data_IF_728197098612
#
_entry.id   IF_728197098612
#
_cell.length_a   1.000
_cell.length_b   1.000
_cell.length_c   1.000
_cell.angle_alpha   90.00
_cell.angle_beta   90.00
_cell.angle_gamma   90.00
#
_symmetry.space_group_name_H-M   'P 1'
#
loop_
_entity.id
_entity.type
_entity.pdbx_description
1 polymer ?
#
# COMPACT_ATOMS: atom_id res chain seq x y z
N UNK A 1 -32.45 19.25 -16.10
CA UNK A 1 -32.18 18.97 -17.89
C UNK A 1 -32.62 17.16 -17.69
N UNK A 2 -32.92 16.33 -18.12
CA UNK A 2 -32.92 14.80 -17.69
C UNK A 2 -31.75 14.72 -18.04
N UNK A 3 -30.98 13.46 -17.19
CA UNK A 3 -30.12 12.95 -17.63
C UNK A 3 -30.64 11.69 -18.01
N UNK A 4 -30.37 10.83 -19.38
CA UNK A 4 -30.30 9.89 -19.31
C UNK A 4 -29.14 8.54 -19.55
N UNK A 5 -29.38 7.93 -18.98
CA UNK A 5 -28.08 6.64 -19.79
C UNK A 5 -28.48 6.05 -20.75
N UNK A 6 -27.75 5.54 -21.53
CA UNK A 6 -27.51 4.59 -22.42
C UNK A 6 -26.59 3.57 -22.53
N UNK A 7 -26.86 2.25 -23.19
CA UNK A 7 -26.04 0.88 -22.87
C UNK A 7 -25.99 0.82 -24.23
N UNK A 8 -24.59 0.93 -24.75
CA UNK A 8 -24.23 0.19 -26.01
C UNK A 8 -23.63 -1.22 -25.61
N UNK A 9 -24.23 -2.17 -26.55
CA UNK A 9 -23.75 -3.05 -27.28
C UNK A 9 -22.87 -3.05 -28.66
N UNK A 10 -21.20 -3.23 -27.86
CA UNK A 10 -20.68 -3.15 -28.98
C UNK A 10 -20.07 -4.71 -29.41
N UNK A 11 -19.06 -4.94 -30.43
CA UNK A 11 -18.50 -6.14 -31.12
C UNK A 11 -17.57 -6.91 -30.13
N UNK A 12 -17.72 -8.19 -30.07
CA UNK A 12 -16.67 -9.20 -29.33
C UNK A 12 -17.08 -8.80 -28.07
N UNK A 13 -18.32 -8.68 -27.93
CA UNK A 13 -18.89 -8.84 -26.45
C UNK A 13 -19.06 -7.77 -25.71
N UNK A 14 -18.01 -6.63 -26.15
CA UNK A 14 -18.15 -5.44 -25.28
C UNK A 14 -19.36 -4.68 -24.96
N UNK A 15 -19.01 -3.77 -23.73
CA UNK A 15 -19.94 -3.17 -23.52
C UNK A 15 -19.80 -1.54 -23.36
N UNK A 16 -20.67 -0.34 -23.61
CA UNK A 16 -19.94 0.75 -23.24
C UNK A 16 -21.69 1.34 -23.11
N UNK A 17 -21.09 2.26 -21.52
CA UNK A 17 -22.02 2.88 -20.60
C UNK A 17 -21.67 4.36 -20.96
N UNK A 18 -22.40 5.30 -21.33
CA UNK A 18 -22.54 6.21 -21.02
C UNK A 18 -24.37 7.55 -20.38
N UNK A 19 -23.71 8.72 -20.18
CA UNK A 19 -25.04 9.67 -20.06
C UNK A 19 -25.08 10.63 -21.22
N UNK A 20 -26.58 10.92 -21.86
CA UNK A 20 -26.65 12.13 -22.64
C UNK A 20 -28.58 12.47 -22.37
N UNK A 21 -28.33 13.45 -22.59
CA UNK A 21 -29.71 14.26 -22.74
C UNK A 21 -30.62 13.63 -23.88
N UNK A 22 -30.02 13.60 -24.78
CA UNK A 22 -30.41 12.84 -26.14
C UNK A 22 -29.56 11.38 -26.43
N UNK A 23 -30.17 10.14 -26.38
CA UNK A 23 -29.55 8.50 -26.31
C UNK A 23 -29.46 8.22 -27.53
N UNK A 24 -30.20 8.62 -28.51
CA UNK A 24 -30.38 8.35 -29.82
C UNK A 24 -29.24 9.02 -31.01
N UNK A 25 -28.90 10.63 -30.34
CA UNK A 25 -28.27 10.93 -31.33
C UNK A 25 -27.09 10.95 -30.38
N UNK A 26 -27.02 10.85 -29.53
CA UNK A 26 -25.44 9.88 -28.84
C UNK A 26 -24.87 8.57 -29.37
N UNK A 27 -26.31 7.68 -29.50
CA UNK A 27 -25.76 6.43 -30.52
C UNK A 27 -25.28 6.69 -31.70
N UNK A 28 -25.97 7.34 -32.32
CA UNK A 28 -25.70 7.73 -34.00
C UNK A 28 -24.14 8.18 -34.48
N UNK A 29 -23.69 9.12 -33.35
CA UNK A 29 -22.31 9.50 -32.98
C UNK A 29 -21.69 8.54 -32.74
N UNK A 30 -21.39 7.90 -32.13
CA UNK A 30 -20.50 6.78 -31.74
C UNK A 30 -20.73 5.72 -32.81
N UNK A 31 -21.81 5.63 -33.55
CA UNK A 31 -22.00 4.76 -35.11
C UNK A 31 -20.88 5.76 -36.48
N UNK A 32 -21.08 6.83 -36.22
CA UNK A 32 -20.10 7.46 -37.02
C UNK A 32 -18.73 8.11 -36.90
N UNK A 33 -18.04 6.76 -35.33
CA UNK A 33 -17.18 7.15 -35.28
C UNK A 33 -16.61 8.28 -33.78
N UNK A 34 -17.50 9.07 -33.92
CA UNK A 34 -17.48 9.97 -33.03
C UNK A 34 -17.70 10.15 -31.35
N UNK A 35 -17.68 8.78 -31.15
CA UNK A 35 -17.41 8.19 -29.87
C UNK A 35 -16.40 7.80 -28.95
N UNK A 36 -16.02 7.41 -27.99
CA UNK A 36 -14.44 7.09 -26.91
C UNK A 36 -13.34 6.49 -27.98
N UNK A 37 -13.02 6.41 -27.30
CA UNK A 37 -12.00 5.40 -28.26
C UNK A 37 -12.11 3.81 -28.07
N UNK A 38 -12.92 3.76 -26.95
CA UNK A 38 -13.23 2.49 -26.82
C UNK A 38 -14.35 1.97 -28.38
N UNK A 39 -15.46 2.89 -28.45
CA UNK A 39 -16.31 2.30 -29.29
C UNK A 39 -16.04 2.45 -30.25
N UNK A 40 -14.84 3.28 -31.10
CA UNK A 40 -13.95 3.10 -31.72
C UNK A 40 -13.37 1.84 -32.22
N UNK A 41 -12.43 1.42 -31.37
CA UNK A 41 -12.01 -0.06 -31.01
C UNK A 41 -13.12 -0.91 -31.49
N UNK A 42 -14.19 -1.30 -30.62
CA UNK A 42 -15.43 -2.02 -30.75
C UNK A 42 -16.98 -1.26 -30.63
N UNK A 43 -16.72 -1.74 -32.19
CA UNK A 43 -18.03 -0.80 -32.91
C UNK A 43 -19.39 -1.15 -32.35
N UNK A 44 -20.69 -0.28 -32.50
CA UNK A 44 -21.69 -0.28 -31.77
C UNK A 44 -22.35 -1.36 -32.63
N UNK A 45 -23.26 -2.21 -32.27
CA UNK A 45 -23.84 -3.43 -32.35
C UNK A 45 -25.32 -2.72 -32.53
N UNK A 46 -26.01 -2.25 -31.57
CA UNK A 46 -27.09 -2.53 -31.03
C UNK A 46 -26.99 -1.24 -29.63
N UNK A 47 -27.88 -0.65 -29.34
CA UNK A 47 -28.67 0.66 -28.38
C UNK A 47 -29.06 -0.41 -27.55
N UNK A 48 -28.66 -1.29 -26.20
CA UNK A 48 -29.62 -2.13 -25.35
C UNK A 48 -29.96 -2.00 -24.53
N UNK A 49 -29.99 -0.69 -23.96
CA UNK A 49 -30.99 0.07 -23.27
C UNK A 49 -31.06 1.76 -22.86
N UNK A 50 -32.07 2.19 -22.82
CA UNK A 50 -32.04 3.31 -22.10
C UNK A 50 -32.87 3.68 -20.61
N UNK A 51 -32.18 4.34 -19.70
CA UNK A 51 -32.48 4.43 -18.22
C UNK A 51 -32.71 6.18 -18.12
N UNK A 52 -34.24 6.45 -18.34
CA UNK A 52 -34.36 8.02 -18.15
C UNK A 52 -34.38 7.99 -16.77
N UNK A 53 -34.42 9.47 -16.79
CA UNK A 53 -34.22 10.23 -15.46
C UNK A 53 -33.31 10.03 -14.38
N UNK A 54 -32.24 9.48 -14.94
CA UNK A 54 -31.00 8.98 -14.00
C UNK A 54 -30.59 10.07 -13.65
N UNK A 55 -29.74 9.76 -12.24
CA UNK A 55 -28.86 10.72 -11.34
C UNK A 55 -27.63 11.10 -11.79
N UNK A 56 -26.85 11.86 -11.50
CA UNK A 56 -25.81 12.43 -12.65
C UNK A 56 -24.56 10.93 -12.25
N UNK A 57 -24.93 10.52 -10.87
CA UNK A 57 -23.89 9.23 -10.41
C UNK A 57 -24.14 8.00 -11.16
N UNK A 58 -25.42 7.95 -11.55
CA UNK A 58 -26.02 6.44 -12.09
C UNK A 58 -25.20 5.92 -13.46
N UNK A 59 -24.09 6.87 -14.10
CA UNK A 59 -23.41 6.42 -14.95
C UNK A 59 -22.08 4.89 -14.62
N UNK A 60 -21.55 5.36 -13.36
CA UNK A 60 -20.81 4.80 -12.92
C UNK A 60 -21.39 3.19 -11.86
N UNK A 61 -22.39 3.64 -11.79
CA UNK A 61 -23.14 2.35 -10.76
C UNK A 61 -23.70 1.55 -12.03
N UNK A 62 -24.40 2.05 -13.10
CA UNK A 62 -24.58 0.99 -14.13
C UNK A 62 -23.58 0.27 -14.46
N UNK A 63 -22.05 1.68 -15.15
CA UNK A 63 -21.00 0.67 -15.66
C UNK A 63 -20.73 -0.18 -14.62
N UNK A 64 -20.32 -0.36 -13.30
CA UNK A 64 -19.88 -1.14 -12.77
C UNK A 64 -20.98 -2.30 -12.29
N UNK A 65 -22.30 -1.94 -12.72
CA UNK A 65 -23.36 -3.55 -12.44
C UNK A 65 -22.63 -4.14 -14.02
N UNK A 66 -22.84 -3.74 -15.02
CA UNK A 66 -22.10 -4.33 -16.06
C UNK A 66 -20.78 -5.02 -16.33
N UNK A 67 -19.51 -4.27 -15.45
CA UNK A 67 -18.62 -4.75 -15.05
C UNK A 67 -18.76 -6.27 -14.37
N UNK A 68 -19.19 -5.79 -13.24
CA UNK A 68 -19.81 -6.91 -12.42
C UNK A 68 -20.33 -8.15 -13.44
N UNK A 69 -21.30 -8.09 -14.54
CA UNK A 69 -21.92 -9.34 -15.18
C UNK A 69 -21.37 -9.86 -16.56
N UNK A 70 -20.00 -8.69 -17.53
CA UNK A 70 -19.45 -9.54 -18.11
C UNK A 70 -18.25 -9.17 -17.98
N UNK A 71 -17.88 -8.94 -16.72
CA UNK A 71 -16.23 -8.86 -16.65
C UNK A 71 -15.97 -7.66 -16.54
N UNK A 72 -14.89 -7.07 -16.05
CA UNK A 72 -14.10 -5.47 -16.62
C UNK A 72 -13.52 -5.24 -17.51
N UNK A 73 -13.00 -6.70 -17.98
CA UNK A 73 -11.81 -6.17 -19.53
C UNK A 73 -13.44 -5.66 -20.53
N UNK A 74 -14.74 -5.85 -20.37
CA UNK A 74 -15.39 -6.12 -21.38
C UNK A 74 -16.37 -4.66 -21.42
N UNK A 75 -15.95 -3.82 -20.21
CA UNK A 75 -17.12 -3.03 -20.14
C UNK A 75 -16.07 -1.56 -20.08
N UNK A 76 -17.16 -0.42 -20.62
CA UNK A 76 -15.91 0.64 -20.41
C UNK A 76 -17.09 2.12 -20.34
N UNK A 77 -16.69 2.87 -19.62
CA UNK A 77 -17.80 3.79 -18.99
C UNK A 77 -17.63 4.61 -18.08
N UNK A 78 -18.23 5.59 -17.74
CA UNK A 78 -18.44 6.69 -16.62
C UNK A 78 -16.87 7.22 -16.64
N UNK A 79 -16.47 6.72 -15.38
CA UNK A 79 -15.18 7.00 -14.99
C UNK A 79 -13.85 6.32 -15.42
N UNK A 80 -14.73 5.12 -16.09
CA UNK A 80 -13.79 4.20 -16.78
C UNK A 80 -13.76 3.81 -18.31
N UNK A 81 -13.19 5.21 -18.47
CA UNK A 81 -13.64 5.72 -20.46
C UNK A 81 -11.84 5.11 -20.97
N UNK A 82 -10.74 4.46 -20.47
CA UNK A 82 -9.54 4.27 -20.87
C UNK A 82 -9.85 3.15 -21.38
N UNK A 83 -9.24 2.43 -23.16
CA UNK A 83 -9.02 1.39 -23.57
C UNK A 83 -8.62 0.49 -22.51
N UNK A 84 -7.67 0.43 -21.73
CA UNK A 84 -6.65 -0.19 -21.14
C UNK A 84 -6.73 0.49 -19.50
N UNK A 85 -7.18 -0.36 -18.50
CA UNK A 85 -7.42 0.53 -17.18
C UNK A 85 -5.68 -0.44 -16.75
N UNK A 86 -5.66 0.93 -15.81
CA UNK A 86 -4.32 0.67 -14.97
C UNK A 86 -4.68 -0.67 -14.04
N UNK A 87 -3.20 -1.17 -13.40
CA UNK A 87 -3.30 -2.23 -12.72
C UNK A 87 -3.90 -1.79 -11.28
N UNK A 88 -3.89 -0.57 -10.98
CA UNK A 88 -4.42 -0.22 -9.90
C UNK A 88 -5.89 0.30 -9.59
N UNK A 89 -6.46 0.56 -10.63
CA UNK A 89 -7.59 0.99 -10.87
C UNK A 89 -8.74 -0.60 -10.99
N UNK A 90 -8.07 -1.62 -12.00
CA UNK A 90 -8.34 -2.93 -11.73
C UNK A 90 -8.63 -3.26 -10.79
N UNK A 91 -7.34 -3.50 -10.04
CA UNK A 91 -7.47 -3.68 -8.45
C UNK A 91 -8.74 -3.33 -7.76
N UNK A 92 -8.39 -1.88 -7.48
CA UNK A 92 -9.68 -1.23 -6.78
C UNK A 92 -11.56 -1.84 -7.35
N UNK A 93 -11.28 -1.76 -8.27
CA UNK A 93 -12.48 -2.39 -8.86
C UNK A 93 -12.75 -3.63 -8.70
N UNK A 94 -12.23 -4.64 -9.00
CA UNK A 94 -12.67 -6.23 -8.31
C UNK A 94 -12.50 -5.74 -7.09
N UNK A 95 -11.84 -5.07 -6.17
CA UNK A 95 -11.99 -5.15 -4.62
C UNK A 95 -13.40 -4.41 -4.20
N UNK A 96 -13.78 -3.84 -4.72
CA UNK A 96 -15.35 -3.07 -5.24
C UNK A 96 -16.32 -4.11 -5.34
N UNK A 97 -16.09 -4.74 -6.51
CA UNK A 97 -17.02 -5.52 -6.90
C UNK A 97 -17.64 -7.07 -5.97
N UNK A 98 -16.36 -7.07 -5.13
CA UNK A 98 -16.35 -8.50 -4.33
C UNK A 98 -16.71 -8.12 -3.13
N UNK A 99 -16.70 -6.59 -2.43
CA UNK A 99 -17.34 -5.86 -1.37
C UNK A 99 -18.97 -6.00 -1.47
N UNK A 100 -19.21 -5.34 -3.02
CA UNK A 100 -20.64 -5.18 -3.28
C UNK A 100 -21.14 -6.43 -3.29
N UNK A 101 -20.58 -7.93 -3.21
CA UNK A 101 -20.92 -9.10 -3.56
C UNK A 101 -20.96 -10.22 -2.10
N UNK A 102 -20.61 -9.17 -0.99
CA UNK A 102 -20.22 -9.95 -0.23
C UNK A 102 -19.05 -10.89 0.06
N UNK A 103 -18.01 -10.76 -0.74
CA UNK A 103 -16.80 -11.64 -1.08
C UNK A 103 -15.69 -11.02 -0.10
N UNK A 104 -14.82 -11.96 0.44
CA UNK A 104 -13.63 -11.40 0.77
C UNK A 104 -12.48 -10.20 0.04
N UNK A 105 -12.88 -9.28 0.33
CA UNK A 105 -12.10 -8.16 -0.46
C UNK A 105 -10.66 -8.41 -0.70
N UNK A 106 -9.67 -9.02 -0.25
CA UNK A 106 -8.77 -9.42 -0.57
C UNK A 106 -8.48 -10.49 -1.61
N UNK A 107 -8.92 -11.69 -1.16
CA UNK A 107 -9.15 -12.87 -2.11
C UNK A 107 -10.03 -13.35 -3.08
N UNK A 108 -11.02 -12.85 -3.13
CA UNK A 108 -12.42 -12.61 -4.02
C UNK A 108 -13.27 -13.55 -3.83
N UNK A 109 -12.77 -14.42 -2.13
CA UNK A 109 -13.44 -15.95 -2.31
C UNK A 109 -14.62 -15.11 -1.34
N UNK A 110 -15.68 -16.32 -1.50
CA UNK A 110 -16.88 -16.02 -0.24
C UNK A 110 -16.55 -17.16 1.00
N UNK A 111 -17.70 -16.76 1.55
CA UNK A 111 -17.61 -17.26 3.28
C UNK A 111 -16.35 -17.24 4.19
N UNK A 112 -15.90 -15.84 4.29
CA UNK A 112 -14.70 -14.95 4.84
C UNK A 112 -14.70 -13.83 4.86
N UNK A 113 -14.00 -12.76 5.85
CA UNK A 113 -13.90 -11.67 5.19
C UNK A 113 -12.25 -11.52 5.49
N UNK A 114 -11.92 -10.25 5.28
CA UNK A 114 -10.44 -9.83 5.25
C UNK A 114 -9.39 -10.60 6.43
N UNK A 115 -10.46 -9.81 7.55
CA UNK A 115 -9.96 -9.81 9.10
C UNK A 115 -9.58 -11.59 9.21
N UNK A 116 -10.25 -12.58 8.52
CA UNK A 116 -9.95 -14.15 8.74
C UNK A 116 -9.97 -14.59 7.63
N UNK A 117 -8.87 -13.95 6.56
CA UNK A 117 -8.48 -14.20 5.36
C UNK A 117 -7.17 -14.85 5.37
N UNK A 118 -6.67 -16.13 5.10
CA UNK A 118 -5.50 -17.06 5.30
C UNK A 118 -5.22 -17.46 4.02
N UNK A 119 -5.56 -16.78 2.73
CA UNK A 119 -5.21 -17.17 1.72
C UNK A 119 -3.82 -16.75 1.03
N UNK A 120 -3.16 -17.16 -0.37
CA UNK A 120 -1.99 -17.17 -0.50
C UNK A 120 -2.18 -16.69 -1.81
N UNK A 121 -3.01 -16.81 -2.52
CA UNK A 121 -3.86 -15.72 -4.01
C UNK A 121 -5.39 -16.02 -3.65
N UNK A 122 -5.43 -14.68 -4.40
CA UNK A 122 -6.66 -14.15 -4.97
C UNK A 122 -7.71 -15.43 -5.86
N UNK A 123 -9.07 -15.19 -6.37
CA UNK A 123 -9.33 -16.01 -7.22
C UNK A 123 -8.75 -16.20 -8.60
N UNK A 124 -7.81 -15.11 -9.14
CA UNK A 124 -7.32 -14.82 -10.27
C UNK A 124 -6.48 -16.18 -10.64
N UNK A 125 -5.94 -16.63 -8.75
CA UNK A 125 -4.53 -16.62 -8.64
C UNK A 125 -3.52 -16.51 -8.78
N UNK A 126 -3.43 -14.95 -8.79
CA UNK A 126 -2.16 -13.84 -8.30
C UNK A 126 -2.55 -14.24 -6.53
N UNK A 127 -0.61 -14.66 -6.42
CA UNK A 127 -0.25 -14.39 -5.43
C UNK A 127 -0.16 -12.97 -4.38
N UNK A 128 -0.02 -12.59 -3.53
CA UNK A 128 -0.07 -11.64 -2.29
C UNK A 128 1.21 -11.56 -2.60
N UNK A 129 2.10 -10.57 -2.60
CA UNK A 129 3.41 -10.03 -2.07
C UNK A 129 3.11 -10.09 -0.65
N UNK A 130 3.69 -11.25 -0.07
CA UNK A 130 3.92 -10.56 1.49
C UNK A 130 4.73 -9.45 1.78
N UNK A 131 3.86 -8.28 2.22
CA UNK A 131 4.46 -7.12 2.36
C UNK A 131 4.85 -7.51 3.85
N UNK A 132 6.50 -7.88 3.90
CA UNK A 132 7.24 -8.08 4.64
C UNK A 132 6.70 -6.75 5.58
N UNK A 133 5.88 -6.52 6.83
CA UNK A 133 5.82 -5.58 7.62
C UNK A 133 7.50 -5.08 8.69
N UNK A 134 7.85 -4.19 8.04
CA UNK A 134 8.97 -3.67 7.99
C UNK A 134 8.44 -3.36 9.45
N UNK A 135 9.07 -4.56 10.92
CA UNK A 135 8.87 -3.77 12.07
C UNK A 135 9.42 -2.82 12.22
N UNK A 136 9.27 -1.91 12.23
CA UNK A 136 9.61 -0.30 13.14
C UNK A 136 10.24 -0.57 14.20
N UNK A 137 11.35 -0.89 14.06
CA UNK A 137 12.87 -1.15 15.03
C UNK A 137 12.64 0.44 15.65
N UNK A 138 12.73 0.67 17.18
CA UNK A 138 13.23 1.84 17.69
C UNK A 138 14.65 1.70 18.49
N UNK A 139 14.90 2.22 18.33
CA UNK A 139 16.67 2.38 18.76
C UNK A 139 16.96 3.15 20.37
N UNK A 140 16.84 2.66 21.10
CA UNK A 140 17.22 3.53 22.66
C UNK A 140 18.73 4.56 22.19
N UNK A 141 18.63 6.05 21.76
CA UNK A 141 19.46 6.97 22.08
C UNK A 141 21.06 6.59 22.70
N UNK A 142 20.74 6.04 23.73
CA UNK A 142 21.45 6.50 25.16
C UNK A 142 22.29 4.73 25.09
N UNK A 143 21.50 3.85 24.64
CA UNK A 143 22.26 2.65 24.95
C UNK A 143 22.61 1.82 23.90
N UNK A 144 21.78 1.99 22.85
CA UNK A 144 21.34 0.94 21.29
C UNK A 144 20.77 0.02 21.55
N UNK A 145 19.86 -0.22 22.70
CA UNK A 145 18.57 -0.98 22.58
C UNK A 145 18.05 -1.28 21.67
N UNK A 146 17.19 -2.14 20.99
CA UNK A 146 16.23 -2.14 20.30
C UNK A 146 15.19 -2.60 20.58
N UNK A 147 13.39 -1.84 20.05
CA UNK A 147 12.95 -2.02 20.65
C UNK A 147 11.78 -2.07 19.57
N UNK A 148 10.56 -2.95 19.67
CA UNK A 148 9.65 -3.27 18.74
C UNK A 148 8.45 -1.88 18.77
N UNK A 149 8.36 -1.18 20.27
CA UNK A 149 6.91 -0.25 20.18
C UNK A 149 7.72 1.18 20.62
N UNK A 150 7.38 2.63 19.87
CA UNK A 150 7.97 3.19 20.53
C UNK A 150 8.13 3.60 21.87
N UNK A 151 6.61 3.32 22.32
CA UNK A 151 6.30 3.75 24.03
C UNK A 151 7.26 2.78 25.26
N UNK A 152 7.58 1.65 24.16
CA UNK A 152 8.56 1.29 25.24
C UNK A 152 10.02 1.67 24.94
N UNK A 153 10.55 1.95 24.25
CA UNK A 153 11.63 2.75 23.98
C UNK A 153 11.68 3.50 24.47
N UNK A 154 10.99 4.75 24.37
CA UNK A 154 10.75 6.36 25.04
C UNK A 154 10.48 5.67 26.68
N UNK A 155 9.86 4.90 27.35
CA UNK A 155 9.74 4.41 28.46
C UNK A 155 11.11 4.36 28.97
N UNK A 156 11.61 2.60 28.29
CA UNK A 156 13.17 2.67 28.60
C UNK A 156 14.22 3.96 28.88
N UNK A 157 13.88 4.84 27.56
CA UNK A 157 14.86 6.27 27.64
C UNK A 157 15.51 6.66 28.92
N UNK A 158 13.78 7.37 29.34
CA UNK A 158 14.01 7.70 30.56
C UNK A 158 14.18 6.95 31.85
N UNK A 159 14.39 6.19 31.58
CA UNK A 159 15.32 5.30 32.72
C UNK A 159 16.66 4.71 32.34
N UNK A 160 17.31 4.79 31.26
CA UNK A 160 18.45 4.30 30.57
C UNK A 160 19.48 4.71 30.94
N UNK A 161 19.90 4.74 32.22
CA UNK A 161 21.53 4.82 32.63
C UNK A 161 22.69 4.44 31.80
N UNK A 162 22.43 5.09 30.82
CA UNK A 162 24.31 4.93 30.26
C UNK A 162 25.11 4.35 31.29
N UNK A 163 25.20 2.93 30.93
CA UNK A 163 25.87 2.61 31.89
C UNK A 163 27.63 3.32 31.32
N UNK A 164 27.70 4.62 32.61
CA UNK A 164 29.54 5.26 32.61
C UNK A 164 30.10 3.65 32.34
N UNK A 165 31.59 3.68 31.52
CA UNK A 165 31.99 2.54 31.75
C UNK A 165 32.16 2.58 32.66
N UNK A 166 32.09 1.97 33.78
CA UNK A 166 32.66 1.66 35.20
C UNK A 166 33.63 1.88 35.34
N UNK A 167 34.35 3.10 36.17
CA UNK A 167 35.80 3.48 35.75
C UNK A 167 35.88 2.45 37.49
N UNK A 168 37.01 1.37 37.04
CA UNK A 168 37.32 0.61 37.89
C UNK A 168 38.00 1.13 39.12
N UNK A 169 37.20 0.81 40.23
CA UNK A 169 36.97 1.71 41.78
C UNK A 169 38.32 0.64 41.96
N UNK A 170 39.64 1.79 42.25
CA UNK A 170 40.90 1.15 42.44
C UNK A 170 41.76 1.18 41.52
N UNK A 171 41.49 1.41 40.46
CA UNK A 171 42.36 1.48 39.32
C UNK A 171 43.40 2.99 39.05
N UNK A 172 44.52 2.34 39.05
CA UNK A 172 45.99 3.66 38.81
C UNK A 172 45.29 4.12 37.85
N UNK A 173 45.34 5.98 37.62
CA UNK A 173 44.77 6.99 36.66
C UNK A 173 45.95 6.90 35.36
N UNK A 174 47.80 6.50 35.99
CA UNK A 174 48.32 6.23 35.31
C UNK A 174 48.59 4.96 34.34
N UNK A 175 48.63 4.36 34.81
CA UNK A 175 48.76 2.86 34.22
C UNK A 175 47.86 1.66 33.96
N UNK A 176 46.38 2.27 35.03
CA UNK A 176 45.25 1.45 34.94
C UNK A 176 45.34 0.31 35.53
N UNK A 177 46.43 -0.45 36.40
CA UNK A 177 46.58 -1.69 37.07
C UNK A 177 46.12 -0.82 38.65
N UNK A 178 45.42 -2.44 39.15
CA UNK A 178 45.01 -2.14 40.37
C UNK A 178 46.04 -2.22 41.31
N UNK A 179 46.34 -2.01 42.56
CA UNK A 179 46.76 -2.16 43.82
C UNK A 179 47.63 -0.69 44.14
N UNK A 180 48.07 0.21 43.45
CA UNK A 180 48.35 1.24 43.65
C UNK A 180 47.65 2.19 42.88
N UNK A 181 47.97 4.12 43.41
CA UNK A 181 47.31 5.29 43.05
C UNK A 181 48.41 5.92 42.18
N UNK A 182 47.89 7.09 41.16
CA UNK A 182 49.27 7.60 39.81
C UNK A 182 50.14 8.19 40.53
N UNK A 183 50.71 8.83 42.17
CA UNK A 183 51.07 9.19 43.06
C UNK A 183 52.72 8.31 43.24
N UNK A 184 52.22 6.86 43.33
CA UNK A 184 52.90 5.65 43.65
C UNK A 184 52.92 4.81 42.47
N UNK A 185 52.86 5.61 41.05
CA UNK A 185 52.88 4.70 40.16
C UNK A 185 54.42 4.31 39.76
N UNK A 186 55.28 3.62 39.44
CA UNK A 186 56.17 3.30 38.56
C UNK A 186 56.49 2.41 37.99
N UNK A 187 55.16 2.34 36.71
CA UNK A 187 54.88 1.36 35.92
C UNK A 187 55.20 1.87 34.60
N UNK A 188 56.07 1.81 33.64
CA UNK A 188 56.39 2.02 32.40
C UNK A 188 55.82 1.97 31.56
N UNK A 189 54.91 1.13 31.52
CA UNK A 189 53.79 0.97 30.84
C UNK A 189 52.53 0.79 31.01
N UNK A 190 51.51 1.28 30.12
CA UNK A 190 50.14 0.88 31.23
C UNK A 190 49.32 -0.50 30.70
N UNK A 191 48.35 -0.86 30.83
CA UNK A 191 47.76 -2.09 30.65
C UNK A 191 47.36 -2.55 29.22
N UNK A 192 47.45 -1.60 28.45
CA UNK A 192 47.66 -2.03 26.83
C UNK A 192 48.76 -1.86 26.41
N UNK A 193 50.32 -1.85 26.83
CA UNK A 193 51.13 -1.75 26.76
C UNK A 193 52.05 -0.97 25.90
N UNK A 194 50.76 0.35 25.96
CA UNK A 194 51.57 2.04 25.84
C UNK A 194 52.97 2.22 26.47
N UNK A 195 53.88 2.88 26.01
CA UNK A 195 54.66 3.57 27.53
C UNK A 195 54.33 4.90 27.88
N UNK A 196 54.77 5.41 29.03
CA UNK A 196 53.90 5.87 29.95
C UNK A 196 55.35 7.18 30.00
N UNK A 197 55.20 8.15 29.78
CA UNK A 197 56.27 9.51 29.43
C UNK A 197 56.96 9.65 31.56
N UNK A 198 57.87 9.32 31.44
CA UNK A 198 58.89 9.70 32.85
C UNK A 198 59.06 11.15 33.27
N UNK A 199 57.99 12.14 34.00
CA UNK A 199 57.87 13.15 34.25
C UNK A 199 59.38 13.38 34.75
N UNK A 200 60.44 14.31 34.25
CA UNK A 200 61.81 14.20 34.04
C UNK A 200 61.58 15.89 35.01
N UNK A 201 61.99 15.81 36.14
CA UNK A 201 61.84 17.18 37.22
C UNK A 201 63.18 17.69 36.77
#
# INVERSE_FOLDING_TARGET
>A
MSTNIYILKLRSGKYYIGKSANPMERYQQHLDGKGSAWTKKYRPVSLEKVISNASPFDEDKYTKEYMKKHGIENVRGGAYVTEELDEVQEESLKRELWAATDKCTRCGRSGHFVSTCHARTDVSGNEFEEEEEEEDIWECEICGDEFSDEDECEKHERRCKKSQPKKRSGACYRCGRTGHYSPDCYARTDTDGNELDSDED
#
